data_IF_171152443821
#
_entry.id   IF_171152443821
#
_cell.length_a   1.000
_cell.length_b   1.000
_cell.length_c   1.000
_cell.angle_alpha   90.00
_cell.angle_beta   90.00
_cell.angle_gamma   90.00
#
_symmetry.space_group_name_H-M   'P 1'
#
loop_
_entity.id
_entity.type
_entity.pdbx_description
1 polymer ?
#
# COMPACT_ATOMS: atom_id res chain seq x y z
N UNK A 1 2.59 1.22 -79.96
CA UNK A 1 1.58 2.53 -79.20
C UNK A 1 1.68 3.10 -78.55
N UNK A 2 1.34 4.41 -78.53
CA UNK A 2 1.51 5.26 -76.84
C UNK A 2 0.75 4.86 -76.51
N UNK A 3 1.95 4.73 -75.30
CA UNK A 3 1.71 4.56 -73.47
C UNK A 3 0.92 5.83 -73.55
N UNK A 4 -0.74 5.29 -73.13
CA UNK A 4 -1.74 6.12 -72.66
C UNK A 4 -1.38 6.67 -71.23
N UNK A 5 -0.89 7.87 -70.89
CA UNK A 5 -0.98 7.93 -69.55
C UNK A 5 -1.72 8.65 -69.04
N UNK A 6 -2.36 8.37 -67.57
CA UNK A 6 -3.15 8.18 -66.56
C UNK A 6 -3.55 9.73 -66.47
N UNK A 7 -2.43 10.92 -66.46
CA UNK A 7 -2.16 11.98 -66.27
C UNK A 7 -2.77 12.59 -67.74
N UNK A 8 -2.69 11.81 -69.04
CA UNK A 8 -3.31 12.89 -70.01
C UNK A 8 -4.69 12.50 -70.21
N UNK A 9 -5.43 11.26 -69.88
CA UNK A 9 -6.95 11.35 -69.65
C UNK A 9 -7.02 12.13 -68.41
N UNK A 10 -6.32 12.69 -67.59
CA UNK A 10 -6.84 13.36 -66.01
C UNK A 10 -7.13 14.79 -66.94
N UNK A 11 -6.00 15.39 -67.80
CA UNK A 11 -6.26 16.91 -68.27
C UNK A 11 -7.24 16.86 -69.40
N UNK A 12 -7.63 15.33 -69.94
CA UNK A 12 -8.38 15.03 -71.16
C UNK A 12 -9.98 15.33 -70.18
N UNK A 13 -9.93 14.96 -69.10
CA UNK A 13 -11.44 15.27 -68.18
C UNK A 13 -11.65 16.39 -67.89
N UNK A 14 -10.17 17.49 -67.32
CA UNK A 14 -10.80 18.47 -66.98
C UNK A 14 -11.05 19.54 -68.03
N UNK A 15 -10.27 19.45 -69.31
CA UNK A 15 -11.26 19.99 -70.33
C UNK A 15 -12.48 19.83 -70.55
N UNK A 16 -12.84 18.37 -70.82
CA UNK A 16 -13.84 18.02 -71.51
C UNK A 16 -14.88 18.68 -70.15
N UNK A 17 -14.48 18.90 -68.85
CA UNK A 17 -15.21 19.76 -67.46
C UNK A 17 -15.53 20.86 -68.05
N UNK A 18 -14.31 22.02 -68.63
CA UNK A 18 -14.04 23.15 -68.92
C UNK A 18 -14.69 23.66 -70.17
N UNK A 19 -15.08 22.51 -71.17
CA UNK A 19 -15.96 22.76 -72.23
C UNK A 19 -17.26 22.49 -72.36
N UNK A 20 -17.50 22.10 -70.96
CA UNK A 20 -19.39 21.96 -70.17
C UNK A 20 -20.01 22.70 -70.33
N UNK A 21 -21.50 22.37 -70.96
CA UNK A 21 -22.55 23.34 -71.30
C UNK A 21 -22.71 24.01 -69.70
N UNK A 22 -22.60 25.03 -69.88
CA UNK A 22 -23.13 25.78 -67.96
C UNK A 22 -24.55 25.88 -67.89
N UNK A 23 -25.08 25.61 -67.23
CA UNK A 23 -26.73 25.86 -66.50
C UNK A 23 -26.86 27.15 -65.79
N UNK A 24 -28.15 28.14 -66.41
CA UNK A 24 -27.82 29.51 -65.95
C UNK A 24 -28.54 29.68 -64.43
N UNK A 25 -28.50 28.64 -63.85
CA UNK A 25 -28.98 28.59 -62.52
C UNK A 25 -28.27 27.40 -62.04
N UNK A 26 -27.45 27.74 -60.74
CA UNK A 26 -26.21 26.76 -60.25
C UNK A 26 -25.45 26.34 -61.28
N UNK A 27 -24.21 26.29 -60.52
CA UNK A 27 -22.81 26.07 -60.95
C UNK A 27 -22.68 24.61 -61.53
N UNK A 28 -23.70 23.20 -62.11
CA UNK A 28 -23.86 22.88 -62.39
C UNK A 28 -23.55 22.74 -64.12
N UNK A 29 -22.76 21.64 -64.84
CA UNK A 29 -22.42 21.60 -66.14
C UNK A 29 -22.86 20.21 -66.44
N UNK A 30 -23.46 20.92 -67.91
CA UNK A 30 -23.76 19.07 -68.91
C UNK A 30 -22.88 18.90 -69.65
N UNK A 31 -22.38 17.22 -69.32
CA UNK A 31 -21.58 16.54 -69.74
C UNK A 31 -22.70 15.36 -70.91
N UNK A 32 -21.63 15.21 -72.09
CA UNK A 32 -22.28 13.87 -72.75
C UNK A 32 -22.18 12.60 -71.66
N UNK A 33 -22.80 12.07 -70.97
CA UNK A 33 -22.66 10.78 -69.88
C UNK A 33 -22.29 9.59 -70.84
N UNK A 34 -22.17 9.31 -72.22
CA UNK A 34 -21.12 8.40 -73.05
C UNK A 34 -19.99 8.89 -73.09
N UNK A 35 -19.20 10.07 -73.18
CA UNK A 35 -18.32 10.77 -73.47
C UNK A 35 -18.02 10.19 -72.14
N UNK A 36 -18.14 10.65 -71.07
CA UNK A 36 -17.27 10.84 -69.58
C UNK A 36 -17.25 8.99 -69.18
N UNK A 37 -18.25 8.39 -69.46
CA UNK A 37 -18.04 6.42 -69.07
C UNK A 37 -17.03 6.21 -70.30
N UNK A 38 -16.72 6.57 -71.45
CA UNK A 38 -15.81 6.14 -72.23
C UNK A 38 -14.51 6.81 -71.74
N UNK A 39 -14.05 7.81 -71.36
CA UNK A 39 -13.47 8.12 -70.15
C UNK A 39 -12.82 7.67 -68.95
N UNK A 40 -13.91 7.35 -68.63
CA UNK A 40 -14.02 6.34 -67.49
C UNK A 40 -13.44 5.12 -67.43
N UNK A 41 -13.98 4.53 -68.47
CA UNK A 41 -13.52 3.41 -69.06
C UNK A 41 -12.07 2.75 -69.40
N UNK A 42 -11.34 4.34 -69.91
CA UNK A 42 -9.90 4.62 -70.52
C UNK A 42 -9.17 4.68 -69.43
N UNK A 43 -9.49 5.86 -68.16
CA UNK A 43 -8.45 5.54 -66.70
C UNK A 43 -8.43 4.21 -66.55
N UNK A 44 -9.64 3.64 -66.26
CA UNK A 44 -9.82 1.80 -65.37
C UNK A 44 -8.69 1.20 -66.22
N UNK A 45 -8.77 1.68 -67.51
CA UNK A 45 -7.61 0.40 -68.44
C UNK A 45 -6.22 1.06 -68.43
N UNK A 46 -6.22 2.26 -68.32
CA UNK A 46 -4.82 3.44 -68.20
C UNK A 46 -3.75 2.81 -67.01
N UNK A 47 -4.82 2.63 -65.53
CA UNK A 47 -4.33 2.46 -64.77
C UNK A 47 -3.41 1.42 -64.63
N UNK A 48 -2.22 1.56 -64.87
CA UNK A 48 -1.54 0.19 -65.09
C UNK A 48 -1.47 -1.07 -63.99
N UNK A 49 -1.22 -2.40 -64.00
CA UNK A 49 -1.51 -3.49 -62.77
C UNK A 49 -0.57 -3.45 -61.99
N UNK A 50 0.64 -2.69 -62.29
CA UNK A 50 1.58 -2.23 -61.59
C UNK A 50 1.34 -1.48 -60.40
N UNK A 51 0.02 -0.46 -60.34
CA UNK A 51 -0.05 0.40 -59.34
C UNK A 51 -0.70 -0.55 -58.37
N UNK A 52 -1.37 -1.54 -58.83
CA UNK A 52 -2.35 -2.22 -57.80
C UNK A 52 -1.34 -2.94 -57.12
N UNK A 53 -0.53 -3.69 -57.78
CA UNK A 53 0.35 -4.74 -57.54
C UNK A 53 1.34 -3.77 -56.28
N UNK A 54 1.87 -2.63 -56.47
CA UNK A 54 2.51 -1.90 -55.64
C UNK A 54 1.62 -1.77 -54.18
N UNK A 55 0.39 -0.94 -54.50
CA UNK A 55 -0.51 -1.18 -53.42
C UNK A 55 -0.64 -2.44 -52.32
N UNK A 56 -0.94 -3.45 -53.15
CA UNK A 56 -0.89 -4.75 -52.35
C UNK A 56 0.54 -4.83 -51.52
N UNK A 57 1.61 -4.83 -52.04
CA UNK A 57 2.68 -4.99 -51.91
C UNK A 57 2.83 -4.11 -50.48
N UNK A 58 2.80 -2.98 -50.59
CA UNK A 58 3.12 -1.79 -49.45
C UNK A 58 2.00 -2.50 -48.57
N UNK A 59 0.55 -2.85 -48.61
CA UNK A 59 -0.16 -3.22 -47.59
C UNK A 59 -0.14 -4.54 -46.20
N UNK A 60 0.59 -5.46 -47.68
CA UNK A 60 1.49 -6.54 -47.01
C UNK A 60 2.97 -6.45 -45.93
N UNK A 61 3.22 -5.18 -46.91
CA UNK A 61 4.53 -5.06 -46.22
C UNK A 61 4.46 -4.28 -44.85
N UNK A 62 3.50 -3.59 -44.67
CA UNK A 62 2.97 -2.94 -43.74
C UNK A 62 1.80 -3.93 -42.48
N UNK A 63 1.38 -5.09 -42.85
CA UNK A 63 0.83 -5.92 -42.15
C UNK A 63 2.44 -7.30 -41.52
N UNK A 64 2.94 -7.28 -42.16
CA UNK A 64 3.90 -8.15 -41.88
C UNK A 64 4.95 -7.20 -41.21
N UNK A 65 5.18 -5.98 -41.11
CA UNK A 65 5.59 -5.21 -39.79
C UNK A 65 5.01 -5.38 -38.75
N UNK A 66 3.81 -5.24 -38.66
CA UNK A 66 3.01 -5.56 -37.34
C UNK A 66 2.83 -6.29 -36.85
N UNK A 67 3.10 -7.53 -37.47
CA UNK A 67 3.47 -8.82 -37.00
C UNK A 67 5.00 -8.99 -36.81
N UNK A 68 5.52 -8.81 -37.17
CA UNK A 68 7.22 -8.54 -36.49
C UNK A 68 7.03 -8.08 -35.23
N UNK A 69 6.74 -6.69 -35.03
CA UNK A 69 6.73 -5.71 -34.09
C UNK A 69 5.79 -6.63 -32.77
N UNK A 70 4.75 -7.27 -33.44
CA UNK A 70 4.14 -7.80 -32.48
C UNK A 70 4.54 -9.23 -31.32
N UNK A 71 5.66 -10.13 -32.84
CA UNK A 71 5.93 -10.68 -32.08
C UNK A 71 7.60 -10.50 -31.39
N UNK A 72 7.76 -9.51 -31.87
CA UNK A 72 9.40 -8.85 -30.91
C UNK A 72 8.94 -8.68 -29.92
N UNK A 73 7.55 -7.91 -29.53
CA UNK A 73 7.33 -7.64 -28.26
C UNK A 73 6.72 -8.63 -27.41
N UNK A 74 6.22 -9.60 -27.97
CA UNK A 74 5.77 -11.03 -27.33
C UNK A 74 7.48 -11.74 -26.76
N UNK A 75 8.18 -11.79 -27.66
CA UNK A 75 9.03 -12.08 -27.17
C UNK A 75 10.29 -11.25 -26.14
N UNK A 76 10.03 -10.26 -26.52
CA UNK A 76 10.61 -9.43 -25.06
C UNK A 76 9.84 -9.88 -23.45
N UNK A 77 8.79 -9.63 -23.61
CA UNK A 77 8.23 -10.29 -22.65
C UNK A 77 8.02 -11.37 -21.83
N UNK A 78 7.99 -12.39 -22.64
CA UNK A 78 8.82 -13.59 -22.19
C UNK A 78 9.90 -13.89 -21.72
N UNK A 79 10.97 -13.16 -22.48
CA UNK A 79 12.06 -13.18 -22.19
C UNK A 79 12.58 -12.44 -20.33
N UNK A 80 11.33 -11.27 -20.26
CA UNK A 80 11.53 -10.83 -18.89
C UNK A 80 11.18 -11.29 -18.06
N UNK A 81 9.77 -12.07 -18.00
CA UNK A 81 8.99 -13.13 -17.22
C UNK A 81 10.71 -14.27 -16.91
N UNK A 82 10.78 -15.25 -17.90
CA UNK A 82 11.84 -16.36 -17.77
C UNK A 82 12.95 -15.43 -17.04
N UNK A 83 13.64 -14.26 -16.95
CA UNK A 83 14.62 -14.05 -16.54
C UNK A 83 14.14 -13.75 -14.58
N UNK A 84 13.07 -12.74 -14.64
CA UNK A 84 12.22 -12.45 -13.58
C UNK A 84 12.91 -14.44 -12.14
N UNK A 85 11.73 -14.95 -12.84
CA UNK A 85 11.43 -16.26 -12.78
C UNK A 85 13.05 -17.33 -12.16
N UNK A 86 13.74 -16.88 -12.97
CA UNK A 86 15.56 -17.54 -12.68
C UNK A 86 16.02 -16.65 -11.88
N UNK A 87 15.71 -15.52 -11.52
CA UNK A 87 16.67 -14.96 -10.44
C UNK A 87 15.80 -14.91 -9.43
N UNK A 88 14.49 -15.43 -9.38
CA UNK A 88 13.45 -15.62 -7.97
C UNK A 88 14.73 -17.03 -7.61
N UNK A 89 15.01 -18.10 -8.60
CA UNK A 89 14.87 -19.85 -8.56
C UNK A 89 16.95 -19.66 -8.15
N UNK A 90 17.15 -18.13 -8.04
CA UNK A 90 19.05 -17.99 -7.95
C UNK A 90 18.93 -18.55 -6.57
N UNK A 91 20.23 -19.24 -6.16
CA UNK A 91 20.44 -19.31 -4.69
C UNK A 91 20.69 -18.32 -3.45
N UNK A 92 20.87 -17.38 -4.58
CA UNK A 92 21.21 -16.21 -3.40
C UNK A 92 20.33 -15.82 -3.07
N UNK A 93 19.25 -15.71 -4.09
CA UNK A 93 17.54 -15.25 -3.50
C UNK A 93 16.90 -16.17 -2.27
N UNK A 94 17.29 -17.83 -3.01
CA UNK A 94 16.70 -18.97 -1.56
C UNK A 94 17.65 -18.74 -0.89
N UNK A 95 18.82 -18.54 -0.70
CA UNK A 95 19.50 -18.66 0.70
C UNK A 95 19.04 -17.41 1.50
N UNK A 96 19.23 -15.99 0.91
CA UNK A 96 18.33 -15.20 1.14
C UNK A 96 16.97 -15.17 1.70
N UNK A 97 16.23 -15.44 1.45
CA UNK A 97 14.72 -15.99 2.11
C UNK A 97 14.83 -17.02 3.23
N UNK A 98 15.53 -18.17 3.18
CA UNK A 98 15.92 -19.05 4.55
C UNK A 98 16.82 -18.35 5.32
N UNK A 99 17.68 -17.35 5.07
CA UNK A 99 18.23 -16.39 6.42
C UNK A 99 17.36 -15.50 6.44
N UNK A 100 16.21 -14.95 6.01
CA UNK A 100 15.34 -13.99 6.46
C UNK A 100 14.55 -14.17 7.51
N UNK A 101 13.59 -15.95 6.66
CA UNK A 101 12.96 -16.43 7.84
C UNK A 101 13.50 -17.22 8.97
N UNK A 102 14.89 -17.45 9.00
CA UNK A 102 15.91 -18.37 10.23
C UNK A 102 15.79 -16.37 11.29
N UNK A 103 16.34 -15.50 10.75
CA UNK A 103 16.14 -14.25 11.71
C UNK A 103 14.98 -14.05 12.26
N UNK A 104 13.96 -13.99 11.63
CA UNK A 104 12.25 -13.80 11.74
C UNK A 104 11.84 -14.87 13.18
N UNK A 105 12.54 -15.95 12.95
CA UNK A 105 12.26 -17.20 13.95
C UNK A 105 12.49 -16.81 15.01
N UNK A 106 14.32 -16.52 14.71
CA UNK A 106 14.63 -15.90 16.46
C UNK A 106 14.83 -15.09 16.76
N UNK A 107 14.03 -14.11 16.30
CA UNK A 107 13.62 -12.70 16.62
C UNK A 107 12.55 -12.99 17.76
N UNK A 108 11.43 -13.63 16.72
CA UNK A 108 10.09 -13.92 17.88
C UNK A 108 10.54 -15.28 18.99
N UNK A 109 11.62 -15.70 18.84
CA UNK A 109 12.14 -16.87 19.87
C UNK A 109 12.21 -15.44 21.06
N UNK A 110 13.18 -15.24 20.90
CA UNK A 110 13.82 -13.96 21.90
C UNK A 110 12.89 -12.94 22.23
N UNK A 111 11.79 -12.37 21.24
CA UNK A 111 10.63 -11.47 22.33
C UNK A 111 9.63 -12.30 22.59
N UNK A 112 9.40 -13.37 22.60
CA UNK A 112 8.52 -14.49 23.54
C UNK A 112 9.53 -14.06 24.95
N UNK A 113 10.72 -14.68 24.75
CA UNK A 113 11.61 -15.10 25.46
C UNK A 113 11.79 -13.87 26.75
N UNK A 114 11.87 -12.98 26.05
CA UNK A 114 12.03 -11.26 26.72
C UNK A 114 10.81 -10.94 27.85
N UNK A 115 9.67 -11.38 26.94
CA UNK A 115 8.12 -11.52 27.36
C UNK A 115 7.89 -12.33 28.84
N UNK A 116 8.34 -13.88 28.78
CA UNK A 116 7.86 -14.63 30.09
C UNK A 116 8.88 -13.92 31.08
N UNK A 117 10.53 -13.08 30.41
CA UNK A 117 11.22 -13.02 31.81
C UNK A 117 10.61 -11.92 32.39
N UNK A 118 10.46 -10.61 31.62
CA UNK A 118 9.62 -9.81 32.07
C UNK A 118 8.52 -9.61 32.88
N UNK A 119 7.27 -10.87 33.02
CA UNK A 119 5.87 -11.12 33.31
C UNK A 119 6.83 -12.02 34.80
N UNK A 120 7.48 -12.83 34.91
CA UNK A 120 8.40 -13.49 35.85
C UNK A 120 8.52 -12.46 36.80
N UNK A 121 9.74 -11.38 36.41
CA UNK A 121 9.94 -10.58 36.98
C UNK A 121 9.51 -9.46 37.81
N UNK A 122 8.16 -9.03 36.87
CA UNK A 122 6.59 -8.46 37.18
C UNK A 122 6.24 -9.08 38.53
N UNK A 123 5.73 -10.73 38.33
CA UNK A 123 4.89 -11.29 39.44
C UNK A 123 6.11 -11.25 40.56
N UNK A 124 7.56 -11.49 40.42
CA UNK A 124 8.45 -11.86 42.18
C UNK A 124 8.35 -10.57 42.30
N UNK A 125 8.27 -9.00 41.76
CA UNK A 125 8.24 -8.20 42.50
C UNK A 125 7.19 -7.89 43.30
N UNK A 126 5.59 -8.26 42.47
CA UNK A 126 4.77 -7.94 43.02
C UNK A 126 4.36 -8.78 44.63
N UNK A 127 4.83 -9.97 44.44
CA UNK A 127 4.97 -11.19 45.42
C UNK A 127 5.82 -10.50 46.89
N UNK A 128 7.53 -10.03 46.53
CA UNK A 128 7.68 -9.05 46.99
C UNK A 128 7.15 -7.88 48.10
N UNK A 129 6.79 -6.79 47.17
CA UNK A 129 5.89 -6.07 47.11
C UNK A 129 4.51 -6.40 48.29
N UNK A 130 4.12 -7.30 48.14
CA UNK A 130 2.76 -7.63 49.06
C UNK A 130 3.49 -8.31 50.40
N UNK A 131 4.61 -8.78 50.30
CA UNK A 131 5.26 -9.49 51.41
C UNK A 131 6.09 -8.41 52.47
N UNK A 132 6.11 -7.27 51.97
CA UNK A 132 6.99 -6.15 52.86
C UNK A 132 5.83 -5.37 53.20
N UNK A 133 4.60 -5.14 52.63
CA UNK A 133 3.62 -4.75 52.90
C UNK A 133 2.91 -5.17 53.82
N UNK A 134 2.22 -6.22 54.17
CA UNK A 134 2.07 -7.36 55.37
C UNK A 134 2.96 -7.20 56.46
N UNK A 135 4.13 -7.37 56.04
CA UNK A 135 5.37 -7.15 57.45
C UNK A 135 5.35 -5.55 58.13
N UNK A 136 5.27 -4.81 56.91
CA UNK A 136 4.76 -3.67 57.72
C UNK A 136 3.85 -3.02 58.38
N UNK A 137 2.63 -4.03 57.80
CA UNK A 137 1.36 -3.48 58.97
C UNK A 137 1.55 -3.93 60.04
N UNK A 138 1.83 -5.37 59.97
CA UNK A 138 1.98 -5.74 61.55
C UNK A 138 2.85 -5.65 62.14
N UNK A 139 3.88 -4.78 61.53
CA UNK A 139 5.47 -3.58 63.01
C UNK A 139 4.08 -2.86 63.18
N UNK A 140 3.87 -1.89 62.10
CA UNK A 140 2.74 -0.80 62.24
C UNK A 140 1.81 -0.43 63.36
N UNK A 141 1.33 -2.18 63.68
CA UNK A 141 -0.08 -2.61 64.10
C UNK A 141 0.76 -2.88 65.99
N UNK A 142 1.47 -3.40 65.69
CA UNK A 142 2.46 -4.04 66.77
C UNK A 142 3.10 -2.46 67.65
N UNK A 143 3.41 -1.60 67.11
CA UNK A 143 3.79 -0.33 67.68
C UNK A 143 2.58 0.59 67.90
N UNK A 144 1.41 0.60 67.48
CA UNK A 144 0.36 1.06 68.23
C UNK A 144 -0.35 0.79 69.17
N UNK A 145 -0.19 -0.56 69.00
CA UNK A 145 -0.30 -1.54 70.54
C UNK A 145 0.12 -0.92 71.87
N UNK A 146 1.59 -0.91 71.78
CA UNK A 146 2.92 -0.34 72.21
C UNK A 146 2.75 0.74 73.02
N UNK A 147 2.22 1.76 71.65
CA UNK A 147 1.95 3.18 72.11
C UNK A 147 0.51 3.51 73.22
N UNK A 148 -0.49 2.75 72.85
CA UNK A 148 -1.37 2.65 73.59
C UNK A 148 -1.57 2.03 74.71
N UNK A 149 -0.54 0.60 75.08
CA UNK A 149 -0.11 0.15 76.21
C UNK A 149 0.34 1.34 77.49
N UNK A 150 1.52 2.01 76.57
CA UNK A 150 2.06 3.32 77.29
C UNK A 150 0.98 4.25 77.81
N UNK A 151 0.31 5.02 76.90
CA UNK A 151 -0.89 5.51 77.44
C UNK A 151 -1.49 5.13 78.37
N UNK A 152 -2.08 4.46 78.07
CA UNK A 152 -3.00 3.33 79.58
C UNK A 152 -2.33 3.58 80.62
N UNK A 153 -0.84 3.32 80.87
CA UNK A 153 0.15 3.23 81.92
C UNK A 153 -0.14 4.30 82.37
N UNK A 154 0.31 5.31 81.70
CA UNK A 154 0.49 6.81 81.94
C UNK A 154 -0.45 7.43 82.78
N UNK A 155 -1.85 7.13 82.58
CA UNK A 155 -3.40 7.77 82.76
C UNK A 155 -3.34 7.09 83.83
N UNK A 156 -3.42 5.66 84.39
CA UNK A 156 -3.91 5.34 85.47
C UNK A 156 -2.42 5.63 86.44
N UNK A 157 -1.53 5.74 86.43
CA UNK A 157 0.04 6.99 86.55
C UNK A 157 -1.13 8.06 87.26
N UNK A 158 -1.35 8.61 86.21
CA UNK A 158 -2.17 10.05 86.77
C UNK A 158 -3.63 10.06 87.58
N UNK A 159 -4.21 9.27 87.24
CA UNK A 159 -5.38 8.35 87.90
C UNK A 159 -5.06 8.24 89.63
N UNK A 160 -4.26 7.21 89.31
CA UNK A 160 -3.71 7.20 91.08
C UNK A 160 -3.46 8.48 92.04
N UNK A 161 -2.23 9.42 90.94
CA UNK A 161 -2.33 10.73 92.23
C UNK A 161 -3.06 11.09 92.21
N UNK A 162 -4.54 11.53 91.56
CA UNK A 162 -5.46 12.48 91.35
C UNK A 162 -6.14 11.48 92.84
N UNK A 163 -6.44 10.00 93.00
CA UNK A 163 -6.76 9.80 94.10
C UNK A 163 -6.41 9.79 95.77
N UNK A 164 -5.17 9.47 95.04
CA UNK A 164 -3.94 9.93 96.49
C UNK A 164 -3.99 11.05 96.89
N UNK A 165 -4.21 12.44 96.21
CA UNK A 165 -4.73 13.96 96.29
C UNK A 165 -5.96 14.37 97.20
N UNK A 166 -6.80 13.44 96.32
CA UNK A 166 -8.00 13.02 97.20
C UNK A 166 -8.45 13.21 98.35
N UNK A 167 -7.94 11.92 98.73
CA UNK A 167 -7.48 11.00 99.91
C UNK A 167 -6.82 12.06 101.09
N UNK A 168 -5.65 12.60 100.85
CA UNK A 168 -5.19 13.49 101.11
C UNK A 168 -6.05 14.95 101.80
N UNK A 169 -7.04 15.56 101.31
CA UNK A 169 -7.62 16.27 101.19
C UNK A 169 -8.83 16.43 102.14
N UNK A 170 -9.49 14.86 101.82
CA UNK A 170 -10.40 14.28 102.73
C UNK A 170 -10.29 13.96 103.94
N UNK A 171 -8.87 13.07 104.58
CA UNK A 171 -7.79 13.42 105.95
C UNK A 171 -7.68 14.64 106.38
N UNK A 172 -7.45 15.85 105.50
CA UNK A 172 -7.16 17.12 106.18
C UNK A 172 -8.57 17.69 106.57
N UNK A 173 -9.98 17.56 105.95
CA UNK A 173 -11.15 17.78 106.45
C UNK A 173 -11.44 17.13 107.89
N UNK A 174 -11.27 16.10 107.74
CA UNK A 174 -11.60 15.32 109.38
C UNK A 174 -10.78 15.78 110.39
N UNK A 175 -10.08 16.28 110.61
CA UNK A 175 -9.34 17.23 111.60
C UNK A 175 -9.89 18.57 112.05
N UNK A 176 -10.44 19.02 111.06
CA UNK A 176 -11.06 20.50 111.28
C UNK A 176 -12.39 20.61 111.89
N UNK A 177 -12.81 19.13 111.95
CA UNK A 177 -14.78 18.86 112.73
C UNK A 177 -13.82 18.11 114.25
#
# INVERSE_FOLDING_TARGET
MEEIDVLHLIDRLEEMVGEARRLPVGGSVVLARQRLLDLVDRLRVALPAEVYQAHEIIQRRDELLAEAQAEAARILARAHEELERRLAETEVVRAAQERAEQLLREAQERAEALLRDAEAQARARLDEAETASRQQMQEADAYALKALQRLEESLDGLLQQVRRGIQALERRQAWKD
#
